data_IF_804468643365
#
_entry.id   IF_804468643365
#
_cell.length_a   1.000
_cell.length_b   1.000
_cell.length_c   1.000
_cell.angle_alpha   90.00
_cell.angle_beta   90.00
_cell.angle_gamma   90.00
#
_symmetry.space_group_name_H-M   'P 1'
#
loop_
_entity.id
_entity.type
_entity.pdbx_description
1 polymer ?
#
# COMPACT_ATOMS: atom_id res chain seq x y z
N UNK A 1 -23.09 -36.76 -4.70
CA UNK A 1 -23.64 -35.63 -4.88
C UNK A 1 -23.04 -34.25 -4.32
N UNK A 2 -22.55 -33.63 -4.97
CA UNK A 2 -21.85 -32.43 -4.98
C UNK A 2 -22.63 -31.49 -4.24
N UNK A 3 -22.48 -30.72 -2.95
CA UNK A 3 -22.70 -29.44 -2.41
C UNK A 3 -21.99 -28.43 -3.11
N UNK A 4 -23.12 -27.88 -3.68
CA UNK A 4 -22.46 -26.53 -4.31
C UNK A 4 -21.99 -25.60 -3.33
N UNK A 5 -21.21 -24.81 -3.39
CA UNK A 5 -20.59 -23.61 -2.33
C UNK A 5 -22.01 -22.55 -2.47
N UNK A 6 -22.55 -22.01 -1.32
CA UNK A 6 -23.51 -20.88 -1.50
C UNK A 6 -22.52 -19.51 -1.85
N UNK A 7 -22.85 -19.08 -2.73
CA UNK A 7 -22.77 -17.78 -3.00
C UNK A 7 -22.60 -16.88 -1.97
N UNK A 8 -21.49 -16.84 -0.68
CA UNK A 8 -21.95 -16.12 -0.05
C UNK A 8 -22.35 -14.56 -0.95
N UNK A 9 -23.38 -14.06 -0.87
CA UNK A 9 -23.96 -12.51 -1.57
C UNK A 9 -23.31 -11.83 -0.27
N UNK A 10 -21.88 -11.08 -0.65
CA UNK A 10 -21.52 -10.01 0.44
C UNK A 10 -22.62 -9.02 0.00
N UNK A 11 -23.07 -8.32 0.33
CA UNK A 11 -23.92 -7.13 0.23
C UNK A 11 -22.60 -6.13 -0.45
N UNK A 12 -22.76 -5.49 -1.49
CA UNK A 12 -21.73 -4.95 -2.39
C UNK A 12 -21.98 -3.71 -1.31
N UNK A 13 -21.31 -3.04 -0.37
CA UNK A 13 -21.20 -1.86 0.67
C UNK A 13 -19.90 -1.58 0.18
N UNK A 14 -19.80 -0.32 -0.46
CA UNK A 14 -19.14 0.56 -1.37
C UNK A 14 -17.67 0.16 0.00
N UNK A 15 -16.46 0.69 -0.41
CA UNK A 15 -15.00 1.03 0.57
C UNK A 15 -15.49 2.04 1.05
N UNK A 16 -14.88 2.34 2.39
CA UNK A 16 -15.00 3.33 2.78
C UNK A 16 -14.32 4.72 2.27
N UNK A 17 -14.75 5.59 1.94
CA UNK A 17 -14.05 6.36 0.84
C UNK A 17 -13.57 6.37 -0.46
N UNK A 18 -15.03 5.50 -0.92
CA UNK A 18 -15.21 4.96 -2.53
C UNK A 18 -15.76 6.34 -2.94
N UNK A 19 -15.31 6.95 -4.16
CA UNK A 19 -15.94 7.76 -4.58
C UNK A 19 -17.31 7.23 -5.46
N UNK A 20 -17.94 7.74 -5.40
CA UNK A 20 -19.62 7.27 -6.17
C UNK A 20 -19.48 7.92 -7.55
N UNK A 21 -20.36 6.56 -8.12
CA UNK A 21 -19.69 6.40 -9.95
C UNK A 21 -20.19 7.88 -10.50
N UNK A 22 -19.86 8.57 -10.17
CA UNK A 22 -20.21 10.06 -10.83
C UNK A 22 -18.47 10.13 -11.67
N UNK A 23 -18.89 10.79 -12.75
CA UNK A 23 -17.66 11.09 -13.77
C UNK A 23 -16.45 12.24 -12.96
N UNK A 24 -15.56 11.38 -12.69
CA UNK A 24 -14.30 12.33 -12.16
C UNK A 24 -14.10 13.40 -12.70
N UNK A 25 -15.23 14.67 -12.00
CA UNK A 25 -14.77 16.10 -12.57
C UNK A 25 -13.40 17.26 -12.23
N UNK A 26 -12.60 16.25 -11.46
CA UNK A 26 -11.53 17.45 -11.07
C UNK A 26 -10.69 17.30 -12.16
N UNK A 27 -9.80 18.33 -12.37
CA UNK A 27 -8.57 18.01 -13.24
C UNK A 27 -7.78 16.96 -12.95
N UNK A 28 -7.22 16.10 -14.01
CA UNK A 28 -6.15 15.11 -13.74
C UNK A 28 -5.06 15.60 -12.65
N UNK A 29 -4.75 14.89 -11.57
CA UNK A 29 -3.59 15.55 -10.63
C UNK A 29 -2.28 15.58 -11.42
N UNK A 30 -1.73 15.99 -10.69
CA UNK A 30 -0.70 16.49 -11.06
C UNK A 30 0.45 16.09 -9.98
N UNK A 31 0.74 14.78 -10.26
CA UNK A 31 1.76 13.78 -9.05
C UNK A 31 2.78 13.76 -9.82
N UNK A 32 3.22 14.40 -11.28
CA UNK A 32 4.53 14.26 -11.35
C UNK A 32 5.35 14.89 -11.03
N UNK A 33 5.37 15.22 -10.15
CA UNK A 33 6.86 16.21 -9.11
C UNK A 33 6.56 15.54 -7.70
N UNK A 34 5.20 14.92 -7.36
CA UNK A 34 5.57 14.98 -6.26
C UNK A 34 5.89 13.28 -5.41
N UNK A 35 6.52 12.70 -6.81
CA UNK A 35 7.21 11.03 -6.00
C UNK A 35 8.63 11.65 -6.38
N UNK A 36 9.25 12.74 -6.88
CA UNK A 36 10.70 12.91 -6.75
C UNK A 36 10.52 13.67 -5.22
N UNK A 37 9.87 14.10 -4.71
CA UNK A 37 10.28 14.90 -3.38
C UNK A 37 9.43 13.51 -2.13
N UNK A 38 9.17 12.54 -2.40
CA UNK A 38 8.71 11.21 -1.61
C UNK A 38 9.61 10.20 -2.13
N UNK A 39 10.40 10.01 -3.17
CA UNK A 39 11.57 9.13 -3.38
C UNK A 39 12.62 8.58 -2.15
N UNK A 40 12.38 7.13 -2.27
CA UNK A 40 13.65 6.88 -1.15
C UNK A 40 14.49 6.77 -1.94
N UNK A 41 15.87 7.53 -0.92
CA UNK A 41 17.14 7.82 -1.62
C UNK A 41 17.97 6.62 -2.40
N UNK A 42 18.38 6.68 -3.82
CA UNK A 42 19.15 5.73 -4.40
C UNK A 42 20.25 4.54 -3.60
N UNK A 43 20.77 5.10 -2.59
CA UNK A 43 21.29 4.84 -1.80
C UNK A 43 20.80 3.67 -0.89
N UNK A 44 20.12 3.43 -0.45
CA UNK A 44 19.12 2.85 0.07
C UNK A 44 18.45 1.72 -0.93
N UNK A 45 18.10 2.18 -2.21
CA UNK A 45 17.90 1.41 -2.78
C UNK A 45 18.39 0.57 -3.49
N UNK A 46 19.53 0.94 -3.99
CA UNK A 46 20.66 -0.27 -4.17
C UNK A 46 21.46 -0.85 -3.31
N UNK A 47 20.74 -0.32 -2.24
CA UNK A 47 21.69 -1.19 -0.58
C UNK A 47 23.63 -0.56 -0.55
N UNK A 48 23.43 0.63 -1.31
CA UNK A 48 24.86 1.42 -0.90
C UNK A 48 25.50 1.52 0.62
N UNK A 49 24.03 2.13 1.34
CA UNK A 49 23.85 2.34 2.51
C UNK A 49 24.35 1.37 3.60
N UNK A 50 24.60 0.01 3.19
CA UNK A 50 24.50 -1.17 3.87
C UNK A 50 25.31 -1.06 4.93
N UNK A 51 26.45 -0.32 5.17
CA UNK A 51 27.43 -0.46 5.98
C UNK A 51 27.33 0.76 7.04
N UNK A 52 26.41 1.56 6.65
CA UNK A 52 26.20 3.10 7.76
C UNK A 52 24.72 2.65 8.08
N UNK A 53 23.93 1.69 8.13
CA UNK A 53 22.78 1.75 8.58
C UNK A 53 22.91 0.40 9.95
N UNK A 54 21.87 0.41 10.64
CA UNK A 54 21.23 -0.49 11.90
C UNK A 54 21.12 -1.51 11.11
N UNK A 55 21.40 -3.17 12.04
CA UNK A 55 21.35 -4.27 11.30
C UNK A 55 19.54 -4.46 11.66
N UNK A 56 19.03 -4.78 10.27
CA UNK A 56 17.37 -5.46 10.33
C UNK A 56 17.41 -6.59 11.31
N UNK A 57 16.47 -6.39 12.70
CA UNK A 57 16.41 -7.38 13.46
C UNK A 57 15.01 -8.24 13.06
N UNK A 58 15.69 -9.53 12.65
CA UNK A 58 14.87 -11.21 12.16
C UNK A 58 13.48 -11.03 12.94
N UNK A 59 13.37 -10.29 14.29
CA UNK A 59 12.07 -10.65 14.69
C UNK A 59 11.14 -9.22 14.31
N UNK A 60 11.78 -8.09 13.70
CA UNK A 60 10.82 -6.78 13.57
C UNK A 60 11.08 -6.01 14.41
N UNK A 61 10.31 -4.70 14.85
CA UNK A 61 10.68 -3.44 15.46
C UNK A 61 10.12 -4.39 16.54
N UNK A 62 11.18 -4.27 18.56
CA UNK A 62 10.84 -4.41 19.59
C UNK A 62 9.24 -3.54 19.52
N UNK A 63 7.96 -4.59 19.62
CA UNK A 63 6.50 -3.89 20.10
C UNK A 63 5.73 -4.83 19.22
N UNK A 64 6.38 -5.54 18.65
CA UNK A 64 5.01 -6.67 17.63
C UNK A 64 4.97 -8.15 17.99
N UNK A 65 5.74 -8.32 19.33
CA UNK A 65 5.66 -9.67 19.93
C UNK A 65 4.84 -9.24 21.08
N UNK A 66 3.87 -9.87 21.12
CA UNK A 66 2.88 -10.32 22.00
C UNK A 66 3.34 -11.44 23.03
#
# INVERSE_FOLDING_TARGET
>A
MSQQPKEDQHERVPALAQPSEGTDTLPEADFADEHERTAVDDDILTGADSDEREPESPRGWSGMQR
#
